data_IF_717142293098
#
_entry.id   IF_717142293098
#
_cell.length_a   1.000
_cell.length_b   1.000
_cell.length_c   1.000
_cell.angle_alpha   90.00
_cell.angle_beta   90.00
_cell.angle_gamma   90.00
#
_symmetry.space_group_name_H-M   'P 1'
#
loop_
_entity.id
_entity.type
_entity.pdbx_description
1 polymer ?
#
# COMPACT_ATOMS: atom_id res chain seq x y z
N UNK A 1 -7.35 -7.52 21.12
CA UNK A 1 -6.34 -5.99 20.98
C UNK A 1 -6.22 -5.76 19.38
N UNK A 2 -6.62 -3.92 19.43
CA UNK A 2 -6.33 -3.17 18.36
C UNK A 2 -5.58 -4.21 17.74
N UNK A 3 -5.38 -4.74 16.30
CA UNK A 3 -4.13 -4.76 15.18
C UNK A 3 -3.09 -4.15 14.64
N UNK A 4 -2.26 -4.28 14.65
CA UNK A 4 -1.20 -3.53 14.66
C UNK A 4 -0.93 -3.39 13.04
N UNK A 5 -0.97 -2.25 12.53
CA UNK A 5 -0.24 -2.39 10.90
C UNK A 5 0.73 -1.49 10.58
N UNK A 6 1.77 -1.35 9.49
CA UNK A 6 2.69 -0.67 8.90
C UNK A 6 1.63 0.21 7.64
N UNK A 7 2.20 1.10 7.29
CA UNK A 7 2.05 1.84 5.90
C UNK A 7 3.28 1.46 4.80
N UNK A 8 3.22 1.27 4.18
CA UNK A 8 4.86 1.21 3.25
C UNK A 8 3.89 2.60 1.72
N UNK A 9 4.50 4.06 1.89
CA UNK A 9 4.35 4.86 1.10
C UNK A 9 5.39 5.04 -0.51
N UNK A 10 4.85 5.73 -1.04
CA UNK A 10 5.92 6.17 -2.25
C UNK A 10 5.68 7.42 -2.62
N UNK A 11 7.02 8.28 -2.43
CA UNK A 11 7.01 9.65 -2.47
C UNK A 11 6.72 10.22 -3.69
N UNK A 12 7.11 9.71 -5.07
CA UNK A 12 6.36 9.99 -6.31
C UNK A 12 4.86 10.45 -6.02
N UNK A 13 4.41 11.60 -6.75
CA UNK A 13 3.22 12.37 -6.30
C UNK A 13 3.04 12.49 -5.00
N UNK A 14 3.81 13.32 -4.66
CA UNK A 14 3.51 13.54 -3.20
C UNK A 14 2.34 14.20 -2.66
N UNK A 15 1.74 14.87 -3.61
CA UNK A 15 0.30 15.21 -3.05
C UNK A 15 -0.48 14.15 -2.77
N UNK A 16 -0.43 13.81 -3.75
CA UNK A 16 -1.40 12.48 -3.95
C UNK A 16 -0.81 11.67 -2.71
N UNK A 17 -0.39 10.89 -2.76
CA UNK A 17 0.46 9.92 -1.62
C UNK A 17 0.40 10.70 -0.19
N UNK A 18 0.16 12.07 0.18
CA UNK A 18 -0.57 12.10 1.48
C UNK A 18 -1.96 12.43 1.17
N UNK A 19 -2.98 12.65 0.41
CA UNK A 19 -3.89 12.46 0.87
C UNK A 19 -4.24 10.62 0.51
N UNK A 20 -3.45 9.95 0.12
CA UNK A 20 -4.06 8.52 0.52
C UNK A 20 -3.40 8.03 1.88
N UNK A 21 -2.24 8.46 2.35
CA UNK A 21 -2.18 8.29 3.84
C UNK A 21 -3.22 9.00 4.65
N UNK A 22 -3.88 10.04 4.23
CA UNK A 22 -4.98 10.67 5.08
C UNK A 22 -6.25 9.89 4.77
N UNK A 23 -6.49 9.48 3.70
CA UNK A 23 -7.59 8.30 4.11
C UNK A 23 -7.22 7.19 4.65
N UNK A 24 -6.40 6.50 4.31
CA UNK A 24 -5.78 5.30 5.32
C UNK A 24 -6.03 5.54 6.91
N UNK A 25 -5.14 6.83 7.07
CA UNK A 25 -5.45 7.03 8.75
C UNK A 25 -6.53 7.26 9.25
N UNK A 26 -7.70 7.92 8.50
CA UNK A 26 -8.82 8.21 8.83
C UNK A 26 -9.74 6.81 8.79
N UNK A 27 -9.28 6.46 7.96
CA UNK A 27 -10.19 4.35 7.91
C UNK A 27 -9.67 3.65 8.79
N UNK A 28 -8.59 3.77 9.09
CA UNK A 28 -7.81 2.66 10.14
C UNK A 28 -8.07 2.78 11.40
N UNK A 29 -8.19 4.22 11.51
CA UNK A 29 -9.00 4.51 12.90
C UNK A 29 -10.14 4.33 13.30
N UNK A 30 -11.56 4.17 12.30
CA UNK A 30 -12.87 4.16 12.15
C UNK A 30 -12.68 2.56 12.18
N UNK A 31 -11.68 1.54 11.71
CA UNK A 31 -11.73 -0.04 11.93
C UNK A 31 -10.94 -0.62 13.12
N UNK A 32 -10.61 0.81 13.89
CA UNK A 32 -9.67 -0.03 15.21
C UNK A 32 -8.30 -0.26 15.27
N UNK A 33 -7.65 -0.46 14.05
CA UNK A 33 -6.91 -0.62 13.99
C UNK A 33 -5.43 0.80 14.21
N UNK A 34 -4.14 0.05 14.76
CA UNK A 34 -3.56 1.28 15.17
C UNK A 34 -2.00 1.02 14.00
N UNK A 35 -1.94 2.07 13.48
CA UNK A 35 -0.75 2.43 12.82
C UNK A 35 0.36 2.79 13.54
N UNK A 36 1.46 1.79 13.24
CA UNK A 36 2.46 1.94 14.23
C UNK A 36 4.06 2.06 13.27
N UNK A 37 3.92 1.56 11.82
CA UNK A 37 5.29 3.02 11.17
C UNK A 37 4.41 3.53 9.95
N UNK A 38 5.00 4.18 9.49
CA UNK A 38 5.01 4.87 8.49
C UNK A 38 5.97 5.48 7.64
N UNK A 39 6.80 3.88 6.68
CA UNK A 39 7.49 3.88 5.81
C UNK A 39 7.41 4.56 4.71
N UNK A 40 8.61 5.99 4.78
CA UNK A 40 8.21 6.44 3.51
C UNK A 40 9.70 5.75 2.51
N UNK A 41 9.25 5.69 0.96
CA UNK A 41 10.28 5.35 0.02
C UNK A 41 10.26 6.21 -1.71
N UNK A 42 10.83 6.18 -2.21
CA UNK A 42 10.90 7.07 -3.27
C UNK A 42 9.56 6.57 -4.45
N UNK A 43 10.18 5.52 -4.70
CA UNK A 43 8.90 4.71 -5.91
C UNK A 43 8.41 3.68 -5.53
N UNK A 44 7.80 2.93 -6.62
CA UNK A 44 7.53 1.58 -6.37
C UNK A 44 8.04 0.57 -6.30
N UNK A 45 9.79 1.02 -7.01
CA UNK A 45 10.53 -0.40 -6.53
C UNK A 45 11.56 -0.93 -5.42
N UNK A 46 11.16 -0.10 -4.43
CA UNK A 46 11.39 -0.04 -3.11
C UNK A 46 10.66 -0.06 -2.57
N UNK A 47 9.24 -0.33 -2.79
CA UNK A 47 8.24 -0.82 -2.00
C UNK A 47 8.34 -2.40 -1.45
N UNK A 48 8.90 -3.48 -2.06
CA UNK A 48 9.22 -4.57 -1.23
C UNK A 48 10.23 -4.51 -0.42
N UNK A 49 10.78 -4.19 -0.72
CA UNK A 49 12.48 -4.28 0.89
C UNK A 49 11.81 -3.87 1.96
N UNK A 50 11.53 -2.26 1.74
CA UNK A 50 10.89 -1.62 2.72
C UNK A 50 8.99 -2.44 3.28
N UNK A 51 8.55 -3.34 2.89
CA UNK A 51 7.26 -4.16 3.06
C UNK A 51 8.06 -5.21 3.83
N UNK A 52 9.07 -5.92 3.36
CA UNK A 52 9.80 -6.74 3.90
C UNK A 52 10.22 -6.79 5.23
N UNK A 53 10.30 -5.16 5.56
CA UNK A 53 11.24 -5.25 6.53
C UNK A 53 9.93 -5.05 7.88
N UNK A 54 8.99 -3.83 7.16
CA UNK A 54 8.02 -3.98 8.16
C UNK A 54 7.10 -4.85 9.02
N UNK A 55 6.80 -6.26 7.64
CA UNK A 55 6.20 -7.03 8.21
C UNK A 55 6.84 -8.25 8.61
N UNK A 56 8.52 -7.73 8.74
CA UNK A 56 9.20 -8.97 9.34
C UNK A 56 9.54 -8.91 10.90
N UNK A 57 8.72 -7.20 11.13
CA UNK A 57 8.71 -6.65 13.16
C UNK A 57 7.51 -7.89 13.21
N UNK A 58 7.59 -8.43 14.32
CA UNK A 58 6.62 -9.49 15.40
C UNK A 58 5.49 -8.93 15.67
N UNK A 59 5.31 -7.26 16.05
CA UNK A 59 4.56 -6.08 16.43
C UNK A 59 3.37 -6.08 15.38
N UNK A 60 3.81 -6.04 14.44
CA UNK A 60 3.43 -5.59 12.82
C UNK A 60 2.27 -6.79 12.83
N UNK A 61 0.77 -6.53 12.64
CA UNK A 61 0.01 -7.79 12.01
C UNK A 61 -0.56 -8.00 10.60
N UNK A 62 -0.08 -6.67 9.67
CA UNK A 62 -0.05 -6.52 8.36
C UNK A 62 0.53 -5.23 7.71
N UNK A 63 0.15 -4.83 6.83
CA UNK A 63 0.51 -3.98 5.79
C UNK A 63 -0.63 -3.07 4.84
N UNK A 64 -0.43 -1.70 4.85
CA UNK A 64 -1.24 -1.37 3.68
C UNK A 64 0.01 -0.47 2.86
N UNK A 65 0.38 -0.72 1.40
CA UNK A 65 1.17 0.10 0.65
C UNK A 65 0.23 0.80 -0.67
N UNK A 66 1.01 1.44 -0.48
CA UNK A 66 0.42 2.68 -1.43
C UNK A 66 1.43 3.36 -2.59
N UNK A 67 0.63 3.65 -3.52
CA UNK A 67 1.61 4.71 -4.49
C UNK A 67 0.45 4.78 -5.56
N UNK A 68 1.53 5.65 -6.73
CA UNK A 68 1.07 5.48 -7.96
C UNK A 68 1.99 5.60 -9.01
N UNK A 69 1.40 4.84 -10.12
CA UNK A 69 2.42 4.25 -11.47
C UNK A 69 1.97 4.78 -13.07
N UNK A 70 2.23 6.12 -13.03
CA UNK A 70 1.48 6.95 -13.73
C UNK A 70 2.08 6.15 -15.08
N UNK A 71 1.01 6.42 -16.51
CA UNK A 71 1.83 6.06 -17.91
C UNK A 71 2.67 6.82 -17.94
N UNK A 72 3.94 5.99 -18.55
CA UNK A 72 4.70 6.40 -19.62
C UNK A 72 4.88 6.68 -20.82
N UNK A 73 5.86 6.73 -21.39
CA UNK A 73 6.61 6.46 -23.32
C UNK A 73 6.87 5.05 -23.33
N UNK A 74 7.18 4.30 -22.18
CA UNK A 74 7.45 3.11 -22.24
C UNK A 74 6.97 2.13 -22.10
N UNK A 75 7.39 0.98 -21.75
CA UNK A 75 6.30 -0.27 -21.22
C UNK A 75 6.83 -0.48 -19.62
N UNK A 76 8.31 0.61 -19.15
CA UNK A 76 8.57 0.72 -17.90
C UNK A 76 7.74 0.07 -16.74
N UNK A 77 6.60 1.28 -16.91
CA UNK A 77 5.27 1.43 -16.15
C UNK A 77 4.99 -0.31 -15.39
N UNK A 78 4.75 -0.85 -16.86
CA UNK A 78 3.89 -2.59 -16.91
C UNK A 78 5.12 -3.21 -16.14
N UNK A 79 6.14 -3.40 -16.72
CA UNK A 79 6.93 -4.00 -16.47
C UNK A 79 7.50 -3.64 -14.34
N UNK A 80 7.43 -2.92 -14.41
CA UNK A 80 7.81 -2.67 -12.40
C UNK A 80 6.37 -2.96 -12.35
N UNK A 81 5.69 -2.59 -12.42
CA UNK A 81 4.06 -2.70 -11.31
C UNK A 81 4.07 -4.42 -11.48
N UNK A 82 4.15 -5.08 -12.32
CA UNK A 82 4.21 -6.59 -12.65
C UNK A 82 5.58 -7.01 -11.32
N UNK A 83 6.13 -6.81 -11.28
CA UNK A 83 7.60 -7.41 -10.21
C UNK A 83 7.02 -6.62 -8.56
N UNK A 84 6.83 -5.94 -8.43
CA UNK A 84 6.11 -4.92 -7.66
C UNK A 84 5.25 -6.22 -7.38
N UNK A 85 4.28 -5.95 -7.59
CA UNK A 85 2.44 -6.67 -7.18
C UNK A 85 3.21 -8.73 -6.81
N UNK A 86 3.99 -8.97 -7.71
CA UNK A 86 4.28 -10.60 -7.63
C UNK A 86 5.13 -10.33 -6.20
N UNK A 87 5.98 -9.43 -6.02
CA UNK A 87 6.48 -9.52 -4.92
C UNK A 87 5.97 -9.26 -3.73
N UNK A 88 5.08 -8.13 -3.44
CA UNK A 88 4.05 -8.17 -2.63
C UNK A 88 3.27 -9.46 -1.98
N UNK A 89 2.78 -10.01 -3.41
CA UNK A 89 2.09 -11.38 -2.96
C UNK A 89 3.16 -12.47 -2.67
N UNK A 90 4.27 -12.57 -2.92
CA UNK A 90 4.84 -13.29 -2.38
C UNK A 90 5.36 -13.01 -0.32
N UNK A 91 5.63 -11.83 -0.30
CA UNK A 91 5.57 -11.69 0.97
C UNK A 91 4.59 -12.14 1.72
N UNK A 92 3.63 -12.03 0.88
CA UNK A 92 2.69 -12.27 2.13
C UNK A 92 2.13 -14.01 2.33
N UNK A 93 2.76 -14.41 1.50
CA UNK A 93 2.23 -15.86 1.60
C UNK A 93 3.88 -16.45 2.04
N UNK A 94 4.88 -15.78 2.20
CA UNK A 94 5.71 -16.02 3.06
C UNK A 94 5.65 -15.94 4.38
N UNK A 95 5.43 -14.55 4.43
CA UNK A 95 5.34 -14.12 6.04
C UNK A 95 3.85 -14.50 7.38
N UNK A 96 2.84 -14.57 5.88
CA UNK A 96 1.90 -15.05 6.60
C UNK A 96 0.63 -13.79 7.12
N UNK A 97 0.98 -12.83 6.43
CA UNK A 97 0.60 -11.62 7.17
C UNK A 97 0.13 -10.64 5.93
N UNK A 98 -1.70 -10.45 6.00
CA UNK A 98 -1.98 -9.36 4.72
C UNK A 98 -1.61 -8.36 4.52
N UNK A 99 -1.60 -7.90 3.09
CA UNK A 99 -1.01 -6.62 2.66
C UNK A 99 -2.30 -5.83 1.51
N UNK A 100 -3.05 -4.51 1.71
CA UNK A 100 -4.00 -4.04 1.23
C UNK A 100 -2.92 -3.23 0.42
N UNK A 101 -3.40 -3.81 -1.07
CA UNK A 101 -2.88 -2.63 -2.09
C UNK A 101 -3.43 -1.62 -2.56
N UNK A 102 -2.99 -0.69 -2.35
CA UNK A 102 -3.28 0.47 -2.70
C UNK A 102 -2.54 1.38 -4.00
N UNK A 103 -1.72 0.80 -4.52
CA UNK A 103 -1.20 0.96 -5.92
C UNK A 103 -2.33 1.64 -6.92
N UNK A 104 -2.49 2.77 -7.70
CA UNK A 104 -2.75 2.77 -8.58
C UNK A 104 -2.25 2.94 -9.33
N UNK A 105 -2.63 2.21 -10.59
CA UNK A 105 -1.85 1.72 -11.91
C UNK A 105 -1.97 0.15 -12.59
N UNK A 106 -0.74 -0.03 -12.86
CA UNK A 106 0.02 0.40 -14.01
C UNK A 106 -0.76 0.91 -14.73
N UNK A 107 0.30 2.30 -15.38
CA UNK A 107 0.18 3.10 -16.28
C UNK A 107 -1.70 3.47 -16.01
N UNK A 108 -1.55 4.60 -14.87
CA UNK A 108 -2.32 5.62 -14.95
C UNK A 108 -2.65 6.73 -15.55
N UNK A 109 -3.73 7.38 -16.25
CA UNK A 109 -3.34 8.43 -16.82
C UNK A 109 -3.75 9.67 -15.71
N UNK A 110 -3.00 10.81 -15.95
CA UNK A 110 -2.93 11.92 -15.18
C UNK A 110 -4.20 12.52 -14.74
N UNK A 111 -5.29 12.41 -15.87
CA UNK A 111 -7.02 12.81 -15.06
C UNK A 111 -7.42 11.91 -14.68
N UNK A 112 -6.97 10.55 -14.65
CA UNK A 112 -7.91 9.57 -13.28
C UNK A 112 -7.19 9.06 -12.31
N UNK A 113 -5.97 10.10 -12.00
CA UNK A 113 -5.74 10.23 -10.75
C UNK A 113 -6.60 10.73 -9.84
N UNK A 114 -6.86 11.78 -9.90
CA UNK A 114 -7.58 12.67 -8.61
C UNK A 114 -9.15 12.07 -8.07
N UNK A 115 -9.68 11.10 -9.16
CA UNK A 115 -10.83 10.70 -8.66
C UNK A 115 -10.76 9.11 -7.86
N UNK A 116 -9.78 8.15 -7.72
CA UNK A 116 -9.01 7.36 -7.39
C UNK A 116 -8.28 7.32 -6.47
N UNK A 117 -7.39 8.14 -5.91
CA UNK A 117 -6.31 8.85 -4.57
C UNK A 117 -7.30 8.26 -3.66
N UNK A 118 -8.67 8.43 -2.87
CA UNK A 118 -9.39 8.19 -1.74
C UNK A 118 -10.02 6.65 -2.02
N UNK A 119 -10.70 6.37 -2.93
CA UNK A 119 -10.98 5.29 -3.09
C UNK A 119 -10.51 4.15 -3.14
N UNK A 120 -8.86 4.33 -3.29
CA UNK A 120 -8.24 2.33 -3.30
C UNK A 120 -7.72 2.69 -2.02
N UNK A 121 -7.38 3.88 -1.63
CA UNK A 121 -6.79 4.24 -0.77
C UNK A 121 -7.59 3.39 0.63
N UNK A 122 -8.43 3.52 0.47
CA UNK A 122 -9.65 3.05 1.45
C UNK A 122 -10.19 1.54 1.16
N UNK A 123 -9.96 0.72 -0.14
CA UNK A 123 -10.16 -0.09 -0.64
C UNK A 123 -9.13 -1.21 -0.15
N UNK A 124 -7.92 -0.53 0.25
CA UNK A 124 -6.62 -1.22 -0.08
C UNK A 124 -6.76 -1.51 2.26
N UNK A 125 -7.04 -1.00 2.61
CA UNK A 125 -7.63 -0.75 4.21
C UNK A 125 -8.99 -1.39 4.40
N UNK A 126 -9.77 -1.41 3.83
CA UNK A 126 -10.63 -1.98 3.64
C UNK A 126 -10.62 -3.85 3.45
N UNK A 127 -9.88 -4.14 2.79
CA UNK A 127 -9.45 -5.79 2.04
C UNK A 127 -8.47 -6.13 3.64
N UNK A 128 -8.01 -5.45 3.95
CA UNK A 128 -6.89 -5.81 4.75
C UNK A 128 -7.57 -6.17 6.39
N UNK A 129 -8.53 -5.40 6.83
CA UNK A 129 -9.42 -5.59 7.87
C UNK A 129 -10.21 -6.54 7.92
N UNK A 130 -10.59 -6.96 6.10
CA UNK A 130 -11.87 -7.69 6.04
C UNK A 130 -11.07 -9.43 6.37
N UNK A 131 -9.60 -9.91 5.91
CA UNK A 131 -8.73 -10.49 5.84
C UNK A 131 -8.12 -11.11 7.54
N UNK A 132 -8.18 -9.67 7.90
CA UNK A 132 -7.40 -9.67 9.29
C UNK A 132 -9.04 -10.44 10.47
N UNK A 133 -10.06 -10.23 10.04
CA UNK A 133 -10.80 -10.67 10.97
C UNK A 133 -11.12 -12.66 10.65
N UNK A 134 -10.89 -12.46 9.40
CA UNK A 134 -11.02 -14.17 9.12
C UNK A 134 -9.53 -15.02 9.58
N UNK A 135 -8.69 -14.18 9.96
CA UNK A 135 -7.71 -14.78 10.94
C UNK A 135 -7.86 -15.32 12.38
#
# INVERSE_FOLDING_TARGET
MPKNIAIVIGSFHQKEANEMLDEVRNFAKQNGLNIVEEAWVPGSMEKPLALKRVLSDSRVDGAVVLGIIEKGETKHGLVMAQAVVSAIIGLQLELMKPVGVGILGPEILPDQIPSRVRPYARNAVKALVKVMKDD
#
